data_IF_120671078533
#
_entry.id   IF_120671078533
#
_cell.length_a   1.000
_cell.length_b   1.000
_cell.length_c   1.000
_cell.angle_alpha   90.00
_cell.angle_beta   90.00
_cell.angle_gamma   90.00
#
_symmetry.space_group_name_H-M   'P 1'
#
loop_
_entity.id
_entity.type
_entity.pdbx_description
1 polymer ?
#
# COMPACT_ATOMS: atom_id res chain seq x y z
N UNK A 1 6.71 1.34 -9.62
CA UNK A 1 6.98 0.67 -7.91
C UNK A 1 6.42 -0.81 -8.09
N UNK A 2 6.97 -1.29 -7.01
CA UNK A 2 7.08 -2.87 -6.73
C UNK A 2 6.01 -2.91 -5.34
N UNK A 3 5.02 -4.05 -5.84
CA UNK A 3 3.98 -4.82 -4.80
C UNK A 3 4.13 -6.26 -5.01
N UNK A 4 3.33 -7.05 -3.79
CA UNK A 4 3.29 -7.93 -3.56
C UNK A 4 1.80 -8.19 -3.37
N UNK A 5 1.01 -8.93 -4.08
CA UNK A 5 -0.37 -9.55 -3.71
C UNK A 5 0.03 -10.62 -2.68
N UNK A 6 -1.09 -10.47 -2.08
CA UNK A 6 -1.32 -11.77 -1.31
C UNK A 6 -2.57 -12.75 -1.87
N UNK A 7 -2.38 -14.25 -1.72
CA UNK A 7 -2.99 -15.17 -2.47
C UNK A 7 -2.75 -16.12 -1.66
N UNK A 8 -4.38 -16.80 -1.31
CA UNK A 8 -4.15 -18.29 -0.54
C UNK A 8 -3.72 -19.18 -1.90
N UNK A 9 -3.12 -20.59 -1.14
CA UNK A 9 -2.81 -21.64 -2.09
C UNK A 9 -3.94 -22.65 -3.43
N UNK A 10 -5.37 -22.10 -2.73
CA UNK A 10 -5.84 -22.75 -4.13
C UNK A 10 -6.19 -21.64 -4.83
N UNK A 11 -6.39 -20.25 -4.74
CA UNK A 11 -6.70 -19.14 -5.62
C UNK A 11 -5.48 -19.12 -6.14
N UNK A 12 -4.29 -19.33 -6.00
CA UNK A 12 -3.00 -19.21 -6.43
C UNK A 12 -2.80 -19.02 -8.11
N UNK A 13 -3.25 -20.91 -8.60
CA UNK A 13 -3.62 -21.76 -10.04
C UNK A 13 -4.38 -20.44 -10.32
N UNK A 14 -5.38 -20.30 -9.97
CA UNK A 14 -6.35 -19.46 -10.77
C UNK A 14 -6.13 -18.22 -11.58
N UNK A 15 -5.12 -17.38 -10.47
CA UNK A 15 -4.32 -15.83 -10.84
C UNK A 15 -3.98 -16.13 -11.93
N UNK A 16 -3.20 -17.25 -12.24
CA UNK A 16 -2.00 -17.45 -12.93
C UNK A 16 -2.72 -17.91 -14.40
N UNK A 17 -3.30 -18.68 -14.42
CA UNK A 17 -4.09 -18.93 -15.23
C UNK A 17 -5.09 -18.18 -16.04
N UNK A 18 -5.37 -17.38 -15.45
CA UNK A 18 -6.66 -16.18 -15.99
C UNK A 18 -5.61 -15.08 -16.12
N UNK A 19 -4.63 -14.72 -15.86
CA UNK A 19 -3.80 -13.49 -15.93
C UNK A 19 -4.19 -12.68 -15.34
N UNK A 20 -4.62 -12.97 -13.77
CA UNK A 20 -5.55 -11.43 -13.33
C UNK A 20 -5.14 -12.25 -11.57
N UNK A 21 -5.32 -10.90 -11.33
CA UNK A 21 -5.21 -10.79 -9.68
C UNK A 21 -6.55 -10.25 -9.02
N UNK A 22 -7.00 -10.79 -7.72
CA UNK A 22 -8.38 -9.91 -7.65
C UNK A 22 -7.94 -10.01 -5.90
N UNK A 23 -9.00 -8.80 -5.12
CA UNK A 23 -8.71 -8.21 -3.97
C UNK A 23 -10.47 -8.72 -3.17
N UNK A 24 -10.60 -8.21 -1.82
CA UNK A 24 -11.91 -8.39 -1.77
C UNK A 24 -12.35 -7.11 -1.56
N UNK A 25 -13.62 -6.72 -1.68
CA UNK A 25 -14.70 -5.53 -1.86
C UNK A 25 -14.80 -5.21 0.05
N UNK A 26 -13.24 -4.65 0.34
CA UNK A 26 -13.16 -4.19 2.08
C UNK A 26 -12.58 -3.24 1.50
N UNK A 27 -12.57 -1.79 2.48
CA UNK A 27 -11.63 -0.47 2.68
C UNK A 27 -10.53 -0.50 2.31
N UNK A 28 -9.75 -1.58 2.99
CA UNK A 28 -8.52 -1.77 3.23
C UNK A 28 -8.04 -2.38 1.97
N UNK A 29 -8.27 -3.39 1.52
CA UNK A 29 -7.55 -4.22 0.07
C UNK A 29 -7.80 -2.83 -1.02
N UNK A 30 -9.35 -2.34 -1.12
CA UNK A 30 -9.23 -1.01 -2.23
C UNK A 30 -8.29 0.43 -2.20
N UNK A 31 -8.07 0.58 -0.38
CA UNK A 31 -7.29 1.06 -0.56
C UNK A 31 -5.45 0.90 -0.90
N UNK A 32 -5.18 -0.31 -0.94
CA UNK A 32 -3.88 -0.76 -1.44
C UNK A 32 -3.61 -0.89 -2.72
N UNK A 33 -4.42 -1.82 -3.00
CA UNK A 33 -4.88 -1.59 -5.11
C UNK A 33 -4.95 -0.71 -6.27
N UNK A 34 -4.99 0.71 -5.54
CA UNK A 34 -5.17 2.04 -5.74
C UNK A 34 -4.43 2.38 -6.38
N UNK A 35 -3.08 2.27 -5.31
CA UNK A 35 -1.64 2.72 -5.89
C UNK A 35 -1.49 2.57 -6.94
N UNK A 36 -1.57 0.92 -7.42
CA UNK A 36 -0.66 -0.24 -8.52
C UNK A 36 -1.48 0.83 -9.56
N UNK A 37 -0.29 0.86 -10.27
CA UNK A 37 -0.76 1.14 -11.58
C UNK A 37 -0.29 0.21 -13.13
N UNK A 38 -0.97 0.33 -14.29
CA UNK A 38 -0.34 0.33 -15.43
C UNK A 38 1.17 -0.06 -15.39
N UNK A 39 2.23 -1.35 -15.86
CA UNK A 39 3.28 -1.45 -16.29
C UNK A 39 4.37 -1.46 -14.94
N UNK A 40 3.54 -1.22 -13.45
CA UNK A 40 4.24 -1.80 -12.28
C UNK A 40 4.63 -3.32 -12.23
N UNK A 41 5.35 -3.30 -11.55
CA UNK A 41 6.12 -4.72 -11.05
C UNK A 41 5.10 -5.11 -9.60
N UNK A 42 4.43 -6.84 -10.07
CA UNK A 42 4.33 -7.24 -9.10
C UNK A 42 4.78 -8.63 -8.58
N UNK A 43 4.69 -9.34 -7.52
CA UNK A 43 4.76 -10.04 -6.97
C UNK A 43 4.15 -10.87 -6.29
N UNK A 44 3.99 -12.20 -6.21
CA UNK A 44 2.35 -12.88 -5.54
C UNK A 44 3.25 -14.06 -4.23
N UNK A 45 2.84 -13.53 -3.04
CA UNK A 45 2.62 -14.34 -1.94
C UNK A 45 1.66 -15.21 -2.05
N UNK A 46 1.87 -16.54 -1.34
CA UNK A 46 1.00 -17.46 -1.35
C UNK A 46 0.92 -17.92 0.33
N UNK A 47 -0.01 -17.63 1.14
CA UNK A 47 0.25 -17.47 2.49
C UNK A 47 0.50 -18.93 3.24
N UNK A 48 -0.93 -20.03 2.96
CA UNK A 48 -0.46 -21.19 2.98
C UNK A 48 1.00 -22.31 2.86
N UNK A 49 1.22 -21.15 1.95
CA UNK A 49 3.18 -21.84 1.37
C UNK A 49 4.03 -20.93 2.10
N UNK A 50 3.88 -20.02 2.59
CA UNK A 50 4.97 -18.88 3.35
C UNK A 50 6.23 -18.57 1.69
N UNK A 51 5.16 -18.21 1.00
CA UNK A 51 6.53 -18.53 -0.50
C UNK A 51 5.80 -16.84 -1.50
N UNK A 52 7.19 -16.44 -2.10
CA UNK A 52 7.01 -15.28 -3.00
C UNK A 52 6.91 -16.23 -4.29
N UNK A 53 5.97 -15.83 -5.11
CA UNK A 53 6.48 -16.84 -6.32
C UNK A 53 6.63 -15.65 -7.73
N UNK A 54 7.20 -15.61 -8.61
CA UNK A 54 7.24 -14.69 -9.99
C UNK A 54 7.48 -13.61 -10.06
N UNK A 55 7.63 -12.68 -11.05
CA UNK A 55 7.64 -11.74 -11.50
C UNK A 55 6.70 -11.06 -12.26
N UNK A 56 5.84 -10.29 -12.12
CA UNK A 56 5.00 -9.86 -13.05
C UNK A 56 4.81 -8.34 -13.27
N UNK A 57 3.63 -7.90 -14.47
CA UNK A 57 4.07 -6.84 -14.62
C UNK A 57 2.22 -6.45 -14.73
N UNK A 58 1.78 -5.64 -14.43
CA UNK A 58 0.49 -5.13 -14.16
C UNK A 58 0.21 -4.39 -15.62
N UNK A 59 -0.30 -5.07 -16.59
CA UNK A 59 -1.09 -4.46 -17.59
C UNK A 59 -2.30 -4.07 -18.14
N UNK A 60 -3.09 -3.91 -16.53
CA UNK A 60 -3.63 -2.41 -16.57
C UNK A 60 -3.87 -2.13 -15.47
N UNK A 61 -4.52 -0.96 -15.30
CA UNK A 61 -4.94 -0.22 -13.85
C UNK A 61 -5.64 -1.58 -13.02
N UNK A 62 -6.27 -0.51 -11.91
CA UNK A 62 -7.21 -1.58 -11.32
C UNK A 62 -8.63 -0.86 -11.69
N UNK A 63 -9.54 -1.77 -11.60
CA UNK A 63 -10.67 -2.08 -12.40
C UNK A 63 -11.70 -3.29 -11.26
N UNK A 64 -12.96 -2.48 -11.54
CA UNK A 64 -14.27 -3.18 -11.10
C UNK A 64 -14.46 -4.12 -11.68
N UNK A 65 -15.44 -5.48 -11.52
CA UNK A 65 -14.99 -6.19 -12.07
C UNK A 65 -17.57 -5.86 -12.49
N UNK A 66 -18.06 -6.05 -13.23
CA UNK A 66 -19.05 -5.66 -13.16
C UNK A 66 -20.20 -7.15 -12.31
N UNK A 67 -19.61 -8.24 -12.91
CA UNK A 67 -20.37 -9.77 -12.23
C UNK A 67 -19.08 -10.47 -11.74
N UNK A 68 -18.71 -9.87 -10.39
CA UNK A 68 -18.18 -10.74 -10.04
C UNK A 68 -18.20 -11.90 -9.03
N UNK A 69 -19.68 -12.97 -9.20
CA UNK A 69 -20.15 -14.23 -8.76
C UNK A 69 -19.89 -15.14 -9.52
N UNK A 70 -19.18 -15.00 -10.33
CA UNK A 70 -18.48 -15.65 -11.59
C UNK A 70 -17.25 -15.65 -12.09
N UNK A 71 -16.39 -15.17 -10.98
CA UNK A 71 -14.94 -15.06 -11.00
C UNK A 71 -14.06 -16.25 -10.77
N UNK A 72 -12.55 -16.61 -11.50
CA UNK A 72 -12.45 -17.43 -11.63
C UNK A 72 -11.72 -18.71 -10.07
N UNK A 73 -12.34 -17.76 -9.15
CA UNK A 73 -11.62 -18.07 -7.47
C UNK A 73 -12.63 -19.16 -7.15
N UNK A 74 -11.92 -20.02 -6.35
CA UNK A 74 -12.93 -20.74 -5.46
C UNK A 74 -13.93 -20.38 -4.38
N UNK A 75 -15.13 -20.16 -4.97
CA UNK A 75 -16.29 -20.12 -4.15
C UNK A 75 -16.22 -20.25 -2.91
N UNK A 76 -15.89 -19.56 -1.75
CA UNK A 76 -16.15 -20.03 -0.34
C UNK A 76 -16.96 -19.06 0.23
N UNK A 77 -17.59 -19.43 0.94
CA UNK A 77 -18.90 -18.65 1.94
C UNK A 77 -18.05 -17.43 2.33
N UNK A 78 -17.09 -17.67 2.62
CA UNK A 78 -16.45 -16.46 3.46
C UNK A 78 -16.47 -15.35 2.37
N UNK A 79 -16.08 -15.65 0.67
CA UNK A 79 -16.15 -14.62 -0.47
C UNK A 79 -17.51 -13.91 -0.89
N UNK A 80 -18.24 -14.86 -0.24
CA UNK A 80 -20.16 -14.37 -0.74
C UNK A 80 -20.06 -13.18 0.33
N UNK A 81 -19.57 -12.82 1.42
CA UNK A 81 -19.77 -11.72 2.39
C UNK A 81 -18.90 -10.66 2.05
N UNK A 82 -17.79 -10.91 1.43
CA UNK A 82 -16.96 -9.74 0.79
C UNK A 82 -16.53 -9.69 -0.31
N UNK A 83 -17.56 -10.52 -1.43
CA UNK A 83 -17.63 -10.30 -2.57
C UNK A 83 -16.55 -11.24 -3.02
N UNK A 84 -16.52 -11.81 -4.21
CA UNK A 84 -15.93 -12.84 -5.33
C UNK A 84 -14.91 -11.77 -5.71
N UNK A 85 -14.28 -11.58 -5.27
CA UNK A 85 -12.90 -10.31 -5.65
C UNK A 85 -12.98 -9.39 -6.73
N UNK A 86 -13.88 -8.43 -6.37
CA UNK A 86 -14.83 -7.58 -7.54
C UNK A 86 -13.44 -6.68 -8.11
N UNK A 87 -12.39 -6.01 -7.19
CA UNK A 87 -11.57 -5.18 -7.67
C UNK A 87 -10.25 -6.19 -8.28
N UNK A 88 -9.64 -5.97 -9.78
CA UNK A 88 -8.94 -6.80 -10.41
C UNK A 88 -7.66 -6.23 -10.90
N UNK A 89 -6.98 -6.79 -11.58
CA UNK A 89 -5.85 -5.76 -12.00
C UNK A 89 -5.49 -6.77 -13.23
N UNK A 90 -5.45 -6.87 -14.50
CA UNK A 90 -4.73 -7.51 -15.28
C UNK A 90 -3.66 -7.71 -15.47
N UNK A 91 -2.80 -9.09 -15.40
CA UNK A 91 -1.40 -9.10 -15.30
C UNK A 91 -0.67 -10.04 -16.66
N UNK A 92 0.80 -9.20 -16.95
CA UNK A 92 1.80 -10.55 -17.59
C UNK A 92 2.71 -11.17 -16.64
N UNK A 93 3.15 -12.03 -17.25
CA UNK A 93 4.06 -12.96 -16.41
C UNK A 93 5.38 -12.51 -17.28
N UNK A 94 6.33 -11.82 -17.06
CA UNK A 94 8.01 -11.61 -17.34
C UNK A 94 8.75 -12.80 -17.22
N UNK A 95 8.81 -13.45 -15.71
CA UNK A 95 9.50 -14.80 -16.29
C UNK A 95 9.11 -16.02 -15.53
N UNK A 96 9.18 -16.99 -16.12
CA UNK A 96 8.75 -18.36 -15.78
C UNK A 96 8.29 -19.00 -14.32
N UNK A 97 7.62 -19.61 -14.17
CA UNK A 97 7.32 -20.24 -12.97
C UNK A 97 8.21 -20.75 -12.26
N UNK A 98 8.74 -21.04 -10.84
CA UNK A 98 9.39 -22.39 -9.99
C UNK A 98 8.71 -22.28 -8.87
N UNK A 99 9.62 -23.21 -7.80
CA UNK A 99 9.25 -23.34 -6.86
C UNK A 99 8.73 -22.17 -5.16
N UNK A 100 8.81 -21.11 -5.88
CA UNK A 100 8.95 -19.76 -5.47
C UNK A 100 9.63 -19.78 -3.84
N UNK A 101 9.93 -18.97 -3.41
CA UNK A 101 11.11 -18.23 -2.64
C UNK A 101 10.41 -18.04 -1.33
N UNK A 102 10.96 -18.83 -0.45
CA UNK A 102 10.42 -19.57 1.33
C UNK A 102 10.82 -17.65 1.36
N UNK A 103 9.52 -17.30 2.56
CA UNK A 103 9.93 -16.06 3.25
C UNK A 103 10.89 -15.94 4.66
N UNK A 104 11.36 -17.00 4.69
CA UNK A 104 12.37 -17.48 5.51
C UNK A 104 13.64 -16.50 5.28
N UNK A 105 13.84 -16.70 3.47
CA UNK A 105 14.64 -16.28 3.01
C UNK A 105 15.48 -14.71 3.31
N UNK A 106 13.96 -13.82 2.81
CA UNK A 106 13.66 -12.64 3.25
C UNK A 106 13.80 -11.89 4.23
N UNK A 107 13.36 -13.08 5.34
CA UNK A 107 13.79 -12.52 6.85
C UNK A 107 15.04 -12.75 7.44
N UNK A 108 15.88 -13.79 6.87
CA UNK A 108 17.30 -13.98 7.31
C UNK A 108 18.26 -12.62 6.75
N UNK A 109 17.56 -12.62 5.17
CA UNK A 109 18.39 -11.11 4.87
C UNK A 109 17.84 -9.97 5.77
N UNK A 110 16.98 -9.32 6.35
CA UNK A 110 16.65 -8.64 7.43
C UNK A 110 16.36 -7.59 6.46
N UNK A 111 15.76 -7.97 5.58
CA UNK A 111 15.32 -6.44 4.32
C UNK A 111 14.08 -5.71 4.25
N UNK A 112 13.24 -6.27 5.75
CA UNK A 112 12.43 -5.58 6.44
C UNK A 112 11.12 -6.56 5.46
N UNK A 113 11.16 -7.20 5.03
CA UNK A 113 9.56 -8.29 4.55
C UNK A 113 9.67 -9.42 5.10
N UNK A 114 8.76 -9.72 6.12
CA UNK A 114 8.62 -10.72 6.88
C UNK A 114 7.11 -11.59 6.95
N UNK A 115 7.12 -12.91 7.51
CA UNK A 115 5.54 -13.13 7.24
C UNK A 115 4.46 -11.97 7.84
N UNK A 116 5.00 -10.98 9.09
CA UNK A 116 4.13 -10.06 9.78
C UNK A 116 3.36 -8.90 8.98
N UNK A 117 4.50 -8.56 7.94
CA UNK A 117 3.99 -7.75 6.34
C UNK A 117 3.16 -7.79 5.87
N UNK A 118 2.29 -9.42 5.71
CA UNK A 118 0.95 -9.83 4.93
C UNK A 118 0.28 -10.17 5.82
N UNK A 119 0.06 -9.63 6.94
CA UNK A 119 -1.07 -10.15 8.14
C UNK A 119 -1.82 -8.82 7.87
N UNK A 120 -2.97 -9.53 6.79
CA UNK A 120 -4.37 -8.22 7.08
C UNK A 120 -4.33 -7.24 6.17
N UNK A 121 -2.96 -7.62 4.88
CA UNK A 121 -2.60 -7.27 3.26
C UNK A 121 -3.02 -7.67 2.30
N UNK A 122 -4.16 -7.15 1.18
CA UNK A 122 -4.43 -7.49 -0.10
C UNK A 122 -3.06 -7.21 -1.19
N UNK A 123 -2.80 -6.46 -0.90
CA UNK A 123 -1.36 -6.15 -1.99
C UNK A 123 -0.37 -4.96 -0.78
N UNK A 124 0.51 -5.23 -0.88
CA UNK A 124 1.67 -4.47 -0.39
C UNK A 124 2.88 -4.01 -1.02
N UNK A 125 3.06 -2.36 -0.72
CA UNK A 125 3.94 -2.06 -1.44
C UNK A 125 5.33 -2.45 -0.90
N UNK A 126 6.62 -2.85 -1.49
CA UNK A 126 8.09 -2.76 -1.44
C UNK A 126 8.97 -1.72 -2.38
N UNK A 127 9.98 -1.60 -1.46
CA UNK A 127 11.26 -0.55 -2.18
C UNK A 127 11.74 -1.59 -3.67
N UNK A 128 12.08 -0.52 -4.61
CA UNK A 128 13.01 -1.10 -5.76
C UNK A 128 14.22 -1.96 -5.30
N UNK A 129 14.66 -1.44 -4.15
CA UNK A 129 16.16 -2.63 -3.64
C UNK A 129 15.33 -3.97 -2.72
N UNK A 130 14.25 -3.88 -2.40
CA UNK A 130 13.52 -5.17 -1.81
C UNK A 130 13.13 -6.13 -3.15
N UNK A 131 12.48 -5.42 -3.94
CA UNK A 131 12.04 -5.83 -5.31
C UNK A 131 13.55 -6.59 -6.25
N UNK A 132 14.53 -5.79 -5.92
CA UNK A 132 15.60 -6.38 -6.70
C UNK A 132 15.84 -7.84 -6.10
N UNK A 133 15.85 -7.70 -4.65
CA UNK A 133 16.56 -8.56 -4.17
C UNK A 133 15.65 -10.33 -4.32
N UNK A 134 14.30 -9.50 -4.33
CA UNK A 134 13.02 -10.98 -4.31
C UNK A 134 13.46 -11.55 -6.11
N UNK A 135 13.83 -10.93 -7.00
CA UNK A 135 13.97 -11.21 -8.69
C UNK A 135 15.24 -12.03 -8.60
N UNK A 136 16.40 -11.22 -7.52
CA UNK A 136 17.77 -11.96 -7.73
C UNK A 136 17.68 -13.51 -7.39
N UNK A 137 16.75 -13.61 -6.31
CA UNK A 137 16.77 -14.65 -5.34
C UNK A 137 15.83 -15.57 -6.86
N UNK A 138 14.95 -15.20 -6.58
CA UNK A 138 13.70 -16.21 -8.07
C UNK A 138 14.84 -16.79 -8.78
N UNK A 139 15.55 -15.79 -9.98
CA UNK A 139 16.65 -15.95 -10.77
C UNK A 139 17.14 -17.18 -10.47
N UNK A 140 17.77 -17.02 -9.21
CA UNK A 140 18.87 -18.11 -8.55
C UNK A 140 18.27 -19.62 -8.56
N UNK A 141 16.88 -19.50 -7.42
CA UNK A 141 15.96 -20.85 -7.34
C UNK A 141 15.46 -21.04 -8.89
N UNK A 142 14.94 -20.45 -9.91
CA UNK A 142 14.38 -21.00 -11.02
C UNK A 142 15.31 -21.42 -11.74
N UNK A 143 16.86 -20.80 -11.89
CA UNK A 143 17.82 -21.55 -12.82
C UNK A 143 18.26 -23.21 -12.71
N UNK A 144 17.75 -23.69 -11.17
CA UNK A 144 17.94 -25.08 -10.49
C UNK A 144 17.02 -26.09 -10.60
N UNK A 145 15.76 -25.58 -11.16
CA UNK A 145 14.62 -26.12 -11.43
C UNK A 145 13.72 -26.64 -12.91
N UNK A 146 12.84 -27.62 -12.85
CA UNK A 146 12.22 -27.34 -13.79
C UNK A 146 10.74 -26.56 -13.88
N UNK A 147 10.63 -25.84 -15.04
CA UNK A 147 9.39 -24.47 -15.23
C UNK A 147 8.33 -25.24 -15.01
N UNK A 148 7.93 -24.57 -14.41
CA UNK A 148 5.99 -24.90 -14.32
C UNK A 148 5.24 -24.61 -16.05
N UNK A 149 4.81 -25.02 -16.33
CA UNK A 149 3.85 -24.63 -17.51
C UNK A 149 2.25 -24.53 -16.94
N UNK A 150 1.99 -23.42 -17.34
CA UNK A 150 0.46 -23.12 -17.16
C UNK A 150 -0.13 -22.63 -18.58
N UNK A 151 -1.36 -23.58 -18.64
CA UNK A 151 -2.23 -22.90 -20.01
C UNK A 151 -2.34 -21.51 -19.57
N UNK A 152 -2.21 -20.94 -20.22
CA UNK A 152 -2.99 -19.36 -19.84
C UNK A 152 -4.29 -19.06 -20.62
N UNK A 153 -5.19 -18.79 -20.27
CA UNK A 153 -6.65 -17.87 -20.90
C UNK A 153 -6.93 -16.79 -20.33
N UNK A 154 -7.05 -16.30 -21.35
CA UNK A 154 -8.04 -14.76 -21.43
C UNK A 154 -9.15 -15.03 -20.22
N UNK A 155 -9.21 -14.34 -19.10
CA UNK A 155 -10.78 -14.17 -18.69
C UNK A 155 -11.13 -13.22 -19.67
N UNK A 156 -12.59 -13.30 -19.27
CA UNK A 156 -13.34 -12.09 -20.17
C UNK A 156 -13.87 -11.27 -18.83
N UNK A 157 -13.47 -10.12 -19.31
CA UNK A 157 -13.69 -8.71 -17.60
C UNK A 157 -14.43 -8.00 -18.40
N UNK A 158 -15.81 -7.05 -17.95
CA UNK A 158 -16.60 -6.04 -18.04
C UNK A 158 -15.60 -4.74 -17.48
N UNK A 159 -14.99 -4.30 -17.84
CA UNK A 159 -14.12 -3.37 -17.34
C UNK A 159 -14.94 -2.00 -16.78
N UNK A 160 -15.27 -2.15 -15.49
CA UNK A 160 -15.97 -0.53 -14.80
C UNK A 160 -14.55 0.11 -14.09
N UNK A 161 -14.46 1.59 -14.82
CA UNK A 161 -13.53 2.26 -14.11
C UNK A 161 -13.29 2.09 -12.18
N UNK A 162 -12.49 1.99 -11.43
CA UNK A 162 -13.00 1.75 -9.84
C UNK A 162 -13.32 3.39 -9.37
N UNK A 163 -13.90 3.67 -9.20
CA UNK A 163 -14.49 4.48 -8.38
C UNK A 163 -14.09 4.52 -6.82
N UNK A 164 -13.44 4.56 -5.95
CA UNK A 164 -13.16 3.98 -4.42
C UNK A 164 -14.30 4.70 -3.40
N UNK A 165 -15.02 6.10 -3.85
CA UNK A 165 -15.83 6.66 -2.82
C UNK A 165 -17.32 6.15 -2.76
N UNK A 166 -17.72 5.33 -3.77
CA UNK A 166 -18.99 4.30 -3.81
C UNK A 166 -17.99 3.14 -2.95
N UNK A 167 -17.40 3.13 -2.80
CA UNK A 167 -17.15 1.67 -1.81
C UNK A 167 -17.17 1.98 -0.14
N UNK A 168 -16.60 3.02 0.35
CA UNK A 168 -16.37 3.94 1.66
C UNK A 168 -17.84 4.05 2.26
N UNK A 169 -17.96 4.09 3.33
CA UNK A 169 -18.93 4.38 3.92
C UNK A 169 -18.84 5.55 5.37
N UNK A 170 -17.93 4.95 5.69
CA UNK A 170 -16.73 5.71 7.11
C UNK A 170 -16.12 7.43 6.56
N UNK A 171 -16.45 8.24 7.52
CA UNK A 171 -16.18 9.14 6.62
C UNK A 171 -14.85 9.19 7.15
N UNK A 172 -14.09 8.97 8.05
CA UNK A 172 -12.65 9.00 8.01
C UNK A 172 -12.04 7.93 6.55
N UNK A 173 -12.21 7.31 6.36
CA UNK A 173 -11.81 5.87 5.07
C UNK A 173 -12.38 7.06 4.00
N UNK A 174 -13.29 7.63 3.55
CA UNK A 174 -13.74 8.90 2.68
C UNK A 174 -12.52 9.91 2.45
N UNK A 175 -12.32 10.69 3.45
CA UNK A 175 -11.07 11.38 3.58
C UNK A 175 -9.80 10.88 3.17
N UNK A 176 -9.41 9.65 3.60
CA UNK A 176 -8.06 8.91 3.58
C UNK A 176 -8.33 8.53 1.81
N UNK A 177 -9.17 8.65 1.52
CA UNK A 177 -9.42 8.15 -0.48
C UNK A 177 -9.15 9.66 -0.80
N UNK A 178 -9.94 10.80 -0.39
CA UNK A 178 -9.96 12.29 -0.89
C UNK A 178 -8.68 12.19 -1.19
N UNK A 179 -7.88 12.54 0.13
CA UNK A 179 -6.46 12.49 0.29
C UNK A 179 -5.73 11.87 -0.81
N UNK A 180 -5.76 11.06 -0.84
CA UNK A 180 -4.70 9.87 -1.61
C UNK A 180 -5.17 9.75 -3.22
N UNK A 181 -6.39 10.26 -3.23
CA UNK A 181 -6.72 10.67 -4.70
C UNK A 181 -6.51 12.44 -5.37
N UNK A 182 -6.23 12.96 -4.35
CA UNK A 182 -5.73 14.55 -4.70
C UNK A 182 -4.60 15.27 -3.75
N UNK A 183 -3.38 13.87 -3.59
CA UNK A 183 -2.19 13.82 -3.03
C UNK A 183 -1.49 15.42 -3.10
N UNK A 184 -1.43 15.81 -4.80
CA UNK A 184 -0.29 16.57 -4.63
C UNK A 184 -1.07 18.16 -4.38
N UNK A 185 -2.07 17.99 -3.48
CA UNK A 185 -2.97 19.42 -2.97
C UNK A 185 -1.54 19.43 -1.70
N UNK A 186 -0.82 18.29 -0.83
CA UNK A 186 0.24 18.60 0.03
C UNK A 186 1.39 18.72 -0.59
N UNK A 187 1.42 18.77 -1.58
CA UNK A 187 3.00 19.11 -2.86
C UNK A 187 2.90 18.47 -4.24
N UNK A 188 3.51 19.17 -5.23
CA UNK A 188 4.08 18.61 -5.98
C UNK A 188 4.70 17.45 -6.50
N UNK A 189 4.01 16.52 -7.43
CA UNK A 189 4.92 15.45 -7.39
C UNK A 189 5.34 14.14 -6.00
N UNK A 190 4.10 14.37 -5.42
CA UNK A 190 4.31 13.57 -4.31
C UNK A 190 3.13 11.99 -4.98
N UNK A 191 3.67 10.78 -4.38
CA UNK A 191 3.18 9.77 -4.81
C UNK A 191 2.99 8.89 -3.83
N UNK A 192 1.65 8.47 -3.99
CA UNK A 192 1.38 7.79 -2.71
C UNK A 192 1.68 5.85 -2.82
N UNK A 193 2.49 5.22 -2.15
CA UNK A 193 3.17 4.20 -2.30
C UNK A 193 2.12 2.98 -2.05
N UNK A 194 1.71 3.26 -0.43
CA UNK A 194 0.79 2.08 0.57
C UNK A 194 -0.27 3.35 1.47
N UNK A 195 -1.14 2.58 1.45
CA UNK A 195 -2.20 2.78 2.22
C UNK A 195 -2.73 2.02 3.11
N UNK A 196 -2.71 1.95 4.35
CA UNK A 196 -3.20 1.18 5.81
C UNK A 196 -1.71 0.73 6.06
N UNK A 197 -0.56 0.86 5.94
CA UNK A 197 0.89 0.55 5.94
C UNK A 197 0.78 -0.07 7.29
N UNK A 198 1.01 -0.78 8.01
CA UNK A 198 0.60 -1.72 9.32
C UNK A 198 2.70 -1.53 9.92
N UNK A 199 2.78 -0.96 10.82
CA UNK A 199 4.11 -0.67 11.44
C UNK A 199 3.80 -1.62 12.68
N UNK A 200 4.45 -2.83 12.59
CA UNK A 200 5.22 -3.82 13.43
C UNK A 200 6.66 -4.10 13.73
N UNK A 201 6.75 -4.46 14.80
CA UNK A 201 8.43 -4.77 14.99
C UNK A 201 8.79 -3.92 15.94
N UNK A 202 8.44 -3.12 16.78
CA UNK A 202 9.21 -1.83 17.46
C UNK A 202 8.13 -1.97 19.21
N UNK A 203 7.48 -3.48 19.24
CA UNK A 203 6.95 -3.29 20.58
C UNK A 203 5.34 -2.61 20.78
N UNK A 204 5.10 -1.62 19.45
CA UNK A 204 4.36 -0.81 19.83
C UNK A 204 3.24 -1.57 18.03
N UNK A 205 2.49 -1.45 17.66
CA UNK A 205 1.45 -1.83 16.76
C UNK A 205 0.62 -0.18 16.24
N UNK A 206 0.48 -0.55 15.01
CA UNK A 206 0.20 0.79 14.52
C UNK A 206 -0.13 0.38 13.13
N UNK A 207 -1.00 1.66 12.41
CA UNK A 207 -0.81 1.77 10.97
C UNK A 207 -1.15 2.82 10.60
N UNK A 208 0.13 3.48 9.67
CA UNK A 208 -0.23 4.49 8.54
C UNK A 208 -0.82 4.63 7.77
N UNK A 209 -1.96 5.63 7.87
CA UNK A 209 -2.78 6.19 6.78
C UNK A 209 -2.69 6.00 5.63
N UNK A 210 -1.46 6.94 5.15
CA UNK A 210 -1.31 6.69 4.15
C UNK A 210 0.72 7.31 3.87
N UNK A 211 1.38 6.39 3.29
CA UNK A 211 2.59 6.04 2.58
C UNK A 211 3.14 6.52 1.64
N UNK A 212 3.62 8.01 1.19
CA UNK A 212 4.19 8.38 0.46
C UNK A 212 5.95 8.66 -0.09
N UNK A 213 5.97 8.83 -1.33
CA UNK A 213 7.14 9.28 -1.82
C UNK A 213 6.83 10.88 -2.19
N UNK A 214 7.95 11.91 -2.27
CA UNK A 214 8.26 13.01 -2.48
C UNK A 214 8.81 13.11 -3.99
N UNK A 215 9.11 13.92 -4.75
CA UNK A 215 9.69 14.17 -5.97
C UNK A 215 11.56 13.60 -5.73
N UNK A 216 11.93 13.79 -4.31
CA UNK A 216 13.52 13.66 -4.23
C UNK A 216 13.53 12.41 -3.80
N UNK A 217 12.05 10.94 -3.74
CA UNK A 217 12.41 9.96 -3.10
C UNK A 217 12.44 10.22 -1.51
N UNK A 218 12.35 10.93 -0.84
CA UNK A 218 11.89 10.58 0.08
C UNK A 218 10.36 10.39 0.80
N UNK A 219 10.68 9.30 1.68
CA UNK A 219 9.12 9.10 2.22
C UNK A 219 8.60 10.18 3.28
N UNK A 220 7.12 10.07 2.82
CA UNK A 220 6.36 10.68 3.61
C UNK A 220 5.05 10.11 4.19
N UNK A 221 5.19 10.79 5.61
CA UNK A 221 4.44 9.76 6.15
C UNK A 221 2.81 10.83 6.37
N UNK A 222 1.94 10.11 6.11
CA UNK A 222 0.41 11.81 6.11
C UNK A 222 -0.43 10.69 7.39
N UNK A 223 -0.53 11.27 8.68
CA UNK A 223 -1.37 11.14 9.26
C UNK A 223 -2.56 11.61 9.17
N UNK A 224 -4.13 11.06 9.16
CA UNK A 224 -5.18 11.69 9.14
C UNK A 224 -6.04 11.93 10.42
N UNK A 225 -6.68 13.03 10.67
CA UNK A 225 -7.72 12.93 11.90
C UNK A 225 -9.28 13.70 11.39
N UNK A 226 -10.10 13.02 11.29
CA UNK A 226 -11.46 13.08 10.92
C UNK A 226 -12.20 14.60 11.64
N UNK A 227 -11.21 14.75 13.46
CA UNK A 227 -11.64 16.42 13.95
C UNK A 227 -10.65 16.95 14.14
N UNK A 228 -10.50 17.50 15.29
CA UNK A 228 -9.44 18.07 15.34
C UNK A 228 -7.90 17.29 15.77
N UNK A 229 -6.43 17.51 15.63
CA UNK A 229 -5.21 16.87 15.64
C UNK A 229 -5.17 16.76 17.58
N UNK A 230 -5.63 15.40 17.84
CA UNK A 230 -5.55 15.08 19.20
C UNK A 230 -3.66 15.51 19.68
N UNK A 231 -3.51 15.77 20.94
CA UNK A 231 -2.18 15.98 21.13
C UNK A 231 -1.28 14.36 21.30
N UNK A 232 -1.90 13.16 21.18
CA UNK A 232 -0.77 12.53 20.79
C UNK A 232 -0.49 11.96 19.55
N UNK A 233 -1.27 13.08 18.27
CA UNK A 233 -0.62 12.71 17.18
C UNK A 233 0.79 13.20 16.72
N UNK A 234 1.20 13.70 17.45
CA UNK A 234 3.17 13.80 17.63
C UNK A 234 4.16 12.80 17.97
N UNK A 235 3.14 11.49 19.00
CA UNK A 235 4.00 11.05 19.34
C UNK A 235 4.15 9.57 18.21
N UNK A 236 2.78 9.60 17.42
CA UNK A 236 2.77 8.85 16.39
C UNK A 236 3.21 9.05 15.31
N UNK A 237 2.93 10.18 14.91
CA UNK A 237 3.79 10.70 13.44
C UNK A 237 5.46 10.28 14.07
N UNK A 238 6.21 10.54 15.36
CA UNK A 238 7.52 10.36 15.54
C UNK A 238 8.45 9.06 15.26
N UNK A 239 7.21 8.03 16.14
CA UNK A 239 6.98 6.99 15.87
C UNK A 239 6.97 6.11 14.53
N UNK A 240 6.01 5.95 13.94
CA UNK A 240 5.91 6.10 12.11
C UNK A 240 7.22 6.59 11.31
N UNK A 241 7.61 7.90 11.83
CA UNK A 241 8.99 7.98 11.43
C UNK A 241 10.18 7.13 11.73
N UNK A 242 10.05 6.89 12.59
CA UNK A 242 11.38 6.12 13.32
C UNK A 242 11.07 4.60 12.64
N UNK A 243 10.22 4.17 12.17
CA UNK A 243 9.87 2.71 11.75
C UNK A 243 10.31 2.81 10.33
N UNK A 244 9.45 3.59 9.53
CA UNK A 244 9.90 3.51 7.98
C UNK A 244 11.37 4.35 7.73
N UNK A 245 12.06 5.21 8.66
CA UNK A 245 13.71 4.92 8.76
C UNK A 245 14.72 3.88 8.39
N UNK A 246 14.10 2.90 9.26
CA UNK A 246 14.66 1.96 9.73
C UNK A 246 14.08 0.40 9.05
N UNK A 247 13.01 0.42 8.15
CA UNK A 247 12.59 -0.63 7.51
C UNK A 247 13.08 -0.43 6.40
N UNK A 248 13.25 1.16 5.61
CA UNK A 248 13.15 1.84 4.03
C UNK A 248 14.65 2.76 3.84
N UNK A 249 14.00 3.91 4.80
CA UNK A 249 15.10 4.97 3.93
C UNK A 249 16.66 4.95 4.46
N UNK A 250 16.89 4.24 5.69
CA UNK A 250 18.65 3.97 5.71
C UNK A 250 18.94 3.17 4.66
N UNK A 251 18.28 2.26 4.17
CA UNK A 251 18.38 1.02 3.06
C UNK A 251 18.73 1.68 1.79
N UNK A 252 17.93 3.29 1.59
CA UNK A 252 17.68 3.88 0.11
C UNK A 252 18.69 4.95 0.33
N UNK A 253 19.11 5.52 1.56
CA UNK A 253 19.72 6.56 2.19
C UNK A 253 18.74 8.06 1.76
N UNK A 254 17.32 7.76 2.40
CA UNK A 254 16.49 8.98 1.80
C UNK A 254 16.21 9.56 3.11
N UNK A 255 15.27 10.69 2.89
CA UNK A 255 15.02 11.32 4.29
C UNK A 255 13.32 10.95 4.65
N UNK A 256 13.18 10.93 5.89
CA UNK A 256 11.50 10.45 6.34
C UNK A 256 11.11 12.07 6.58
N UNK A 257 9.68 12.20 6.20
CA UNK A 257 9.04 13.89 6.54
C UNK A 257 7.40 13.24 7.23
N UNK A 258 6.56 14.02 7.61
CA UNK A 258 5.71 14.05 7.95
C UNK A 258 4.54 14.52 8.20
N UNK A 259 3.41 14.27 7.82
CA UNK A 259 2.25 15.11 7.29
C UNK A 259 0.98 14.71 8.51
N UNK A 260 0.63 15.88 8.99
CA UNK A 260 -0.81 15.43 9.92
C UNK A 260 -1.83 16.35 9.34
N UNK A 261 -2.93 15.92 8.89
CA UNK A 261 -4.12 16.37 8.17
C UNK A 261 -5.38 16.05 9.34
N UNK A 262 -6.07 17.45 9.47
CA UNK A 262 -6.82 17.62 10.75
C UNK A 262 -8.19 18.84 10.04
N UNK A 263 -8.63 18.59 11.28
CA UNK A 263 -9.87 20.32 11.02
C UNK A 263 -9.57 21.42 11.61
N UNK A 264 -8.37 20.78 12.63
CA UNK A 264 -7.66 22.19 13.38
C UNK A 264 -6.77 21.23 14.55
N UNK A 265 -7.21 21.97 15.52
CA UNK A 265 -5.97 21.28 16.43
C UNK A 265 -6.90 21.66 18.03
N UNK A 266 -6.40 20.44 18.32
CA UNK A 266 -6.72 20.59 20.62
C UNK A 266 -5.36 21.73 20.80
N UNK A 267 -6.32 22.04 22.01
CA UNK A 267 -5.40 23.10 22.40
C UNK A 267 -3.51 23.18 23.05
N UNK A 268 -3.47 21.49 22.89
CA UNK A 268 -2.19 20.79 23.84
C UNK A 268 -1.41 20.66 22.05
N UNK A 269 -2.10 20.05 21.04
CA UNK A 269 -1.60 19.71 20.08
C UNK A 269 -0.78 21.13 19.10
N UNK A 270 -1.89 22.34 19.64
CA UNK A 270 -1.70 24.14 19.08
C UNK A 270 -0.22 24.46 19.34
N UNK A 271 -0.29 23.76 20.92
CA UNK A 271 0.92 24.56 20.99
C UNK A 271 2.30 24.27 21.40
N UNK A 272 2.23 22.41 21.32
CA UNK A 272 3.66 21.86 20.80
C UNK A 272 3.92 21.91 19.55
N UNK A 273 2.66 22.15 18.37
CA UNK A 273 3.21 22.40 17.49
C UNK A 273 4.84 22.94 16.85
N UNK A 274 4.31 24.69 17.01
CA UNK A 274 5.39 25.48 17.05
C UNK A 274 7.44 25.44 17.82
N UNK A 275 6.54 24.73 18.62
CA UNK A 275 8.53 24.04 19.40
C UNK A 275 8.78 22.82 18.97
N UNK A 276 8.04 21.98 18.24
CA UNK A 276 8.53 20.79 17.77
C UNK A 276 9.34 21.37 16.31
N UNK A 277 8.61 22.41 15.34
CA UNK A 277 9.23 22.93 14.30
C UNK A 277 10.56 23.58 14.34
N UNK A 278 10.58 24.32 15.60
CA UNK A 278 12.26 24.77 15.67
C UNK A 278 13.35 23.64 16.49
N UNK A 279 12.87 22.54 16.85
CA UNK A 279 13.46 21.11 17.43
C UNK A 279 13.53 20.48 16.33
N UNK A 280 13.30 20.65 15.14
CA UNK A 280 13.66 19.39 14.14
C UNK A 280 14.25 20.42 13.16
N UNK A 281 15.78 19.53 12.63
CA UNK A 281 16.76 20.04 12.18
C UNK A 281 16.31 20.72 10.71
N UNK A 282 15.35 20.56 10.18
CA UNK A 282 14.69 20.28 9.05
C UNK A 282 13.07 21.03 9.21
N UNK A 283 12.95 22.63 8.71
CA UNK A 283 11.77 22.62 8.70
C UNK A 283 10.51 22.19 7.91
N UNK A 284 10.63 21.33 6.58
CA UNK A 284 9.74 21.07 5.97
C UNK A 284 9.71 18.95 6.33
N UNK A 285 10.52 18.96 7.49
CA UNK A 285 10.38 17.40 8.22
C UNK A 285 8.61 17.29 8.51
N UNK A 286 8.62 18.05 9.20
CA UNK A 286 6.96 18.00 9.85
C UNK A 286 5.87 19.13 9.05
N UNK A 287 4.81 19.16 8.03
CA UNK A 287 3.37 19.98 7.62
C UNK A 287 2.49 19.49 8.37
N UNK A 288 1.56 20.54 8.65
CA UNK A 288 0.49 20.17 8.68
C UNK A 288 -0.64 21.02 8.39
N UNK A 289 -1.58 20.11 8.09
CA UNK A 289 -2.51 20.71 7.26
C UNK A 289 -4.14 20.71 7.67
N UNK A 290 -5.11 22.08 7.64
CA UNK A 290 -6.45 21.90 7.91
C UNK A 290 -6.77 21.83 6.83
N UNK A 291 -8.04 20.29 6.93
CA UNK A 291 -8.69 20.43 5.53
C UNK A 291 -10.20 21.03 5.66
N UNK A 292 -10.79 21.48 4.78
CA UNK A 292 -12.22 21.59 4.42
C UNK A 292 -12.82 20.53 3.23
N UNK A 293 -13.87 19.67 3.90
CA UNK A 293 -14.63 18.80 2.62
C UNK A 293 -15.86 18.53 3.03
N UNK A 294 -16.61 19.00 1.18
CA UNK A 294 -18.14 17.83 1.41
C UNK A 294 -18.27 16.21 1.50
N UNK A 295 -16.79 15.44 1.76
CA UNK A 295 -17.13 13.90 1.59
C UNK A 295 -17.59 12.99 0.90
N UNK A 296 -17.79 14.37 -0.72
CA UNK A 296 -18.11 13.55 -1.99
C UNK A 296 -17.05 13.52 -3.05
N UNK A 297 -16.46 15.33 -3.07
CA UNK A 297 -15.03 15.19 -4.26
C UNK A 297 -14.51 16.46 -4.00
N UNK A 298 -14.81 16.94 -2.53
CA UNK A 298 -14.22 18.35 -2.94
C UNK A 298 -13.10 17.92 -1.98
N UNK A 299 -12.46 18.14 -1.81
CA UNK A 299 -10.85 18.75 -0.81
C UNK A 299 -10.37 20.18 -1.04
N UNK A 300 -10.06 20.62 0.03
CA UNK A 300 -9.12 21.57 0.21
C UNK A 300 -8.27 21.36 1.36
N UNK A 301 -7.30 21.78 1.14
CA UNK A 301 -5.89 21.57 2.34
C UNK A 301 -5.09 23.06 2.26
N UNK A 302 -5.08 23.68 3.75
CA UNK A 302 -4.85 24.42 3.96
C UNK A 302 -3.21 24.34 4.81
N UNK A 303 -2.35 24.71 4.63
CA UNK A 303 -0.71 24.24 5.27
C UNK A 303 -1.22 25.42 6.60
N UNK A 304 -0.98 24.86 7.89
CA UNK A 304 -1.04 25.96 8.98
C UNK A 304 0.61 26.23 9.17
N UNK A 305 0.48 27.70 8.70
CA UNK A 305 2.21 28.37 8.49
C UNK A 305 2.68 28.63 10.19
N UNK A 306 3.67 28.16 10.67
CA UNK A 306 4.39 28.58 11.88
C UNK A 306 5.63 29.94 11.78
N UNK A 307 5.06 31.01 12.32
CA UNK A 307 6.16 31.82 12.18
C UNK A 307 6.60 32.05 13.03
N UNK A 308 8.26 31.67 12.61
CA UNK A 308 9.36 31.41 13.33
C UNK A 308 9.99 32.41 13.67
#
# INVERSE_FOLDING_TARGET
>A
MPYIFVVDEKNFWKCLQNKIFGIPATTKAVGQIMNVKKYEKLFLYVFGKRKIFGVYKAISDPFKEEKPERGPWIQRKYDEKHGYYPFRIKIDVENGFGIGLPIEELERRNIGITRSFFNGKSVGYISEHQAEIIEDLLKEINIKKEKIEINFSEFPSNIIPLNPLEIYKEKESILQVLVQQNIELIENEIKVVDSYFPVKGYGWGGEIDILAKDKDQNYVIVELKIGNLPPQIWSQLLSYSYAIRNIFAKVENVNVRTVAIGKGFEQKALYAYPELKLLVKNPDSLKVFKYQSDFRNKLVLDEVKVST
#
